data_IF_561665126941
#
_entry.id   IF_561665126941
#
_cell.length_a   1.000
_cell.length_b   1.000
_cell.length_c   1.000
_cell.angle_alpha   90.00
_cell.angle_beta   90.00
_cell.angle_gamma   90.00
#
_symmetry.space_group_name_H-M   'P 1'
#
loop_
_entity.id
_entity.type
_entity.pdbx_description
1 polymer ?
#
# COMPACT_ATOMS: atom_id res chain seq x y z
N UNK A 1 -31.61 -7.65 29.97
CA UNK A 1 -30.86 -9.17 29.76
C UNK A 1 -30.23 -9.04 28.90
N UNK A 2 -28.67 -9.11 28.99
CA UNK A 2 -27.61 -9.03 28.33
C UNK A 2 -27.25 -9.72 27.38
N UNK A 3 -27.03 -9.01 26.48
CA UNK A 3 -26.86 -9.93 24.90
C UNK A 3 -25.17 -9.96 24.82
N UNK A 4 -24.70 -10.64 24.96
CA UNK A 4 -23.76 -10.95 25.26
C UNK A 4 -23.27 -11.02 23.77
N UNK A 5 -22.72 -9.99 23.24
CA UNK A 5 -22.14 -9.98 21.52
C UNK A 5 -20.83 -10.56 21.56
N UNK A 6 -20.59 -12.23 21.66
CA UNK A 6 -19.33 -12.62 21.43
C UNK A 6 -19.65 -13.23 20.03
N UNK A 7 -19.20 -12.59 18.92
CA UNK A 7 -19.69 -12.58 17.33
C UNK A 7 -17.93 -12.46 16.78
N UNK A 8 -17.44 -13.89 16.20
CA UNK A 8 -16.06 -14.39 16.35
C UNK A 8 -15.19 -13.40 15.53
N UNK A 9 -13.79 -13.10 16.09
CA UNK A 9 -13.01 -12.36 15.67
C UNK A 9 -12.07 -13.05 14.12
N UNK A 10 -13.17 -12.21 13.13
CA UNK A 10 -12.79 -12.29 11.54
C UNK A 10 -11.09 -11.41 11.38
N UNK A 11 -10.01 -12.69 11.06
CA UNK A 11 -8.97 -11.66 10.70
C UNK A 11 -9.57 -10.21 9.71
N UNK A 12 -8.90 -9.43 9.86
CA UNK A 12 -8.44 -8.35 8.44
C UNK A 12 -7.67 -9.26 7.73
N UNK A 13 -7.88 -8.96 6.34
CA UNK A 13 -7.19 -9.53 5.12
C UNK A 13 -6.65 -8.14 4.09
N UNK A 14 -5.15 -7.51 4.23
CA UNK A 14 -4.63 -6.57 4.17
C UNK A 14 -3.89 -6.90 2.59
N UNK A 15 -4.70 -6.39 1.78
CA UNK A 15 -3.61 -6.77 0.22
C UNK A 15 -2.63 -5.73 0.68
N UNK A 16 -0.97 -5.95 0.19
CA UNK A 16 -0.16 -4.75 0.17
C UNK A 16 1.40 -4.54 -1.08
N UNK A 17 1.34 -4.24 -1.57
CA UNK A 17 3.10 -3.78 -2.18
C UNK A 17 4.07 -3.88 -1.41
N UNK A 18 3.97 -3.42 -0.33
CA UNK A 18 5.10 -3.09 0.91
C UNK A 18 5.60 -4.27 1.02
N UNK A 19 7.30 -4.77 1.26
CA UNK A 19 7.47 -5.40 2.25
C UNK A 19 6.88 -5.80 3.79
N UNK A 20 7.08 -6.69 4.21
CA UNK A 20 6.61 -7.20 5.36
C UNK A 20 7.43 -6.56 6.46
N UNK A 21 8.84 -6.09 6.57
CA UNK A 21 8.93 -5.58 7.21
C UNK A 21 9.10 -3.82 7.13
N UNK A 22 8.36 -3.17 6.10
CA UNK A 22 7.78 -2.06 6.13
C UNK A 22 6.42 -1.53 6.50
N UNK A 23 6.01 -2.88 7.03
CA UNK A 23 4.12 -3.00 7.43
C UNK A 23 4.35 -3.35 8.64
N UNK A 24 5.50 -3.97 9.55
CA UNK A 24 5.51 -4.97 10.67
C UNK A 24 4.89 -4.26 12.02
N UNK A 25 5.40 -2.81 11.70
CA UNK A 25 5.72 -1.54 12.86
C UNK A 25 3.71 -1.14 13.01
N UNK A 26 3.23 -0.74 11.51
CA UNK A 26 2.56 -0.88 11.81
C UNK A 26 0.66 -1.62 12.14
N UNK A 27 1.43 -3.06 11.84
CA UNK A 27 0.66 -4.34 12.34
C UNK A 27 1.09 -4.58 13.31
N UNK A 28 1.90 -4.22 13.98
CA UNK A 28 2.25 -4.35 15.62
C UNK A 28 1.22 -3.35 16.53
N UNK A 29 1.47 -2.25 16.08
CA UNK A 29 0.59 -1.43 16.95
C UNK A 29 -0.77 -1.43 16.81
N UNK A 30 -0.84 -1.78 15.41
CA UNK A 30 -2.79 -2.33 15.53
C UNK A 30 -3.25 -3.48 16.45
N UNK A 31 -1.96 -4.39 16.83
CA UNK A 31 -2.30 -5.86 17.82
C UNK A 31 -2.39 -4.73 19.15
N UNK A 32 -1.84 -3.62 19.45
CA UNK A 32 -2.41 -2.92 20.70
C UNK A 32 -3.48 -2.20 21.03
N UNK A 33 -4.53 -2.04 20.18
CA UNK A 33 -5.63 -1.58 20.38
C UNK A 33 -6.57 -2.64 21.11
N UNK A 34 -7.83 -1.93 21.43
CA UNK A 34 -8.83 -2.55 22.36
C UNK A 34 -9.42 -2.99 21.00
N UNK A 35 -9.82 -4.32 20.49
CA UNK A 35 -10.80 -4.64 19.77
C UNK A 35 -10.43 -4.78 18.38
N UNK A 36 -8.81 -5.33 18.57
CA UNK A 36 -7.81 -5.36 16.89
C UNK A 36 -8.37 -6.33 16.77
N UNK A 37 -8.25 -7.03 15.68
CA UNK A 37 -8.25 -8.24 14.93
C UNK A 37 -6.59 -8.62 14.32
N UNK A 38 -6.45 -9.87 14.16
CA UNK A 38 -5.48 -10.47 13.60
C UNK A 38 -5.66 -9.69 12.09
N UNK A 39 -4.11 -8.97 11.72
CA UNK A 39 -4.24 -9.00 10.25
C UNK A 39 -3.31 -10.18 9.42
N UNK A 40 -3.96 -10.39 8.50
CA UNK A 40 -3.28 -10.88 7.12
C UNK A 40 -2.87 -10.48 6.20
N UNK A 41 -1.92 -10.34 5.80
CA UNK A 41 -0.71 -9.80 4.77
C UNK A 41 -0.94 -10.89 3.32
N UNK A 42 -0.93 -10.02 2.10
CA UNK A 42 -1.11 -10.71 0.58
C UNK A 42 -0.29 -9.96 0.49
N UNK A 43 1.37 -10.05 0.69
CA UNK A 43 2.37 -9.29 0.01
C UNK A 43 2.54 -9.51 -1.38
N UNK A 44 2.09 -9.20 -2.51
CA UNK A 44 2.48 -9.41 -3.93
C UNK A 44 2.43 -7.67 -4.74
N UNK A 45 3.66 -8.47 -6.19
CA UNK A 45 3.82 -6.64 -6.89
C UNK A 45 2.51 -6.06 -7.29
N UNK A 46 2.30 -4.96 -7.74
CA UNK A 46 0.92 -3.85 -8.37
C UNK A 46 0.64 -5.42 -8.86
N UNK A 47 1.03 -5.41 -10.26
CA UNK A 47 0.47 -6.35 -11.18
C UNK A 47 -0.62 -7.68 -10.72
N UNK A 48 0.54 -8.10 -9.77
CA UNK A 48 -0.41 -9.65 -9.43
C UNK A 48 -1.78 -9.11 -8.28
N UNK A 49 -1.35 -8.15 -7.77
CA UNK A 49 -2.60 -7.67 -6.83
C UNK A 49 -3.98 -6.78 -8.01
N UNK A 50 -3.51 -6.56 -8.89
CA UNK A 50 -4.32 -5.79 -10.16
C UNK A 50 -5.12 -7.12 -10.09
N UNK A 51 -3.82 -8.19 -11.14
CA UNK A 51 -5.02 -9.64 -11.46
C UNK A 51 -5.96 -10.08 -10.25
N UNK A 52 -5.22 -10.13 -9.36
CA UNK A 52 -5.84 -10.71 -7.97
C UNK A 52 -7.46 -9.92 -7.92
N UNK A 53 -7.25 -8.65 -7.64
CA UNK A 53 -8.90 -7.56 -7.39
C UNK A 53 -9.95 -7.87 -8.93
N UNK A 54 -9.05 -8.31 -10.08
CA UNK A 54 -9.78 -8.06 -11.12
C UNK A 54 -10.85 -9.34 -11.10
N UNK A 55 -10.02 -10.63 -10.64
CA UNK A 55 -11.22 -12.10 -10.62
C UNK A 55 -11.87 -11.46 -9.58
N UNK A 56 -13.52 -12.50 -9.58
CA UNK A 56 -14.00 -12.43 -8.52
C UNK A 56 -14.04 -13.15 -7.29
N UNK A 57 -12.74 -13.93 -6.95
CA UNK A 57 -11.90 -14.03 -6.09
C UNK A 57 -11.70 -13.25 -5.09
N UNK A 58 -11.71 -11.87 -5.68
CA UNK A 58 -11.00 -10.70 -4.67
C UNK A 58 -12.14 -10.52 -3.77
N UNK A 59 -13.23 -11.37 -3.00
CA UNK A 59 -14.17 -11.49 -1.71
C UNK A 59 -13.22 -11.83 -0.57
N UNK A 60 -12.23 -11.28 -0.27
CA UNK A 60 -11.54 -11.56 1.24
C UNK A 60 -10.07 -10.37 1.23
N UNK A 61 -10.40 -9.17 0.51
CA UNK A 61 -9.23 -8.30 0.76
C UNK A 61 -9.82 -7.34 1.09
N UNK A 62 -9.92 -6.48 2.52
CA UNK A 62 -10.69 -5.64 3.30
C UNK A 62 -9.87 -4.86 3.45
N UNK A 63 -8.67 -4.19 2.64
CA UNK A 63 -7.49 -3.23 3.22
C UNK A 63 -6.48 -3.35 1.78
N UNK A 64 -6.36 -1.97 1.06
CA UNK A 64 -5.23 -1.99 0.15
C UNK A 64 -4.10 -1.05 0.80
N UNK A 65 -3.01 -1.57 0.94
CA UNK A 65 -2.10 -0.61 1.24
C UNK A 65 -1.01 -0.58 0.28
N UNK A 66 -0.98 0.31 -0.52
CA UNK A 66 0.08 -0.18 -1.65
C UNK A 66 0.63 1.87 -1.90
N UNK A 67 2.18 1.62 -2.54
CA UNK A 67 2.88 2.92 -3.07
C UNK A 67 2.65 3.21 -4.54
N UNK A 68 1.75 2.24 -5.32
CA UNK A 68 1.48 2.22 -6.20
C UNK A 68 -0.32 3.41 -7.11
N UNK A 69 0.29 4.23 -7.16
CA UNK A 69 -0.90 4.94 -7.97
C UNK A 69 -1.60 4.49 -8.78
N UNK A 70 -0.65 3.79 -9.82
CA UNK A 70 -1.44 2.79 -11.10
C UNK A 70 -2.49 2.02 -10.83
N UNK A 71 -1.85 1.46 -9.47
CA UNK A 71 -3.01 0.32 -8.87
C UNK A 71 -4.22 0.85 -8.60
N UNK A 72 -4.01 1.76 -7.72
CA UNK A 72 -5.11 2.63 -6.89
C UNK A 72 -6.33 2.99 -8.09
N UNK A 73 -5.70 3.67 -8.82
CA UNK A 73 -6.20 4.22 -10.47
C UNK A 73 -6.89 3.40 -11.00
N UNK A 74 -6.85 2.38 -11.43
CA UNK A 74 -7.20 1.22 -12.14
C UNK A 74 -8.27 0.66 -11.33
N UNK A 75 -8.52 0.47 -9.79
CA UNK A 75 -9.41 0.01 -9.01
C UNK A 75 -10.78 0.57 -8.49
N UNK A 76 -10.03 2.22 -8.72
CA UNK A 76 -11.30 3.50 -8.84
C UNK A 76 -11.72 3.37 -9.98
N UNK A 77 -11.72 3.21 -10.96
CA UNK A 77 -12.23 3.43 -12.37
C UNK A 77 -13.13 2.18 -12.94
N UNK A 78 -13.21 1.06 -12.22
CA UNK A 78 -13.49 -0.28 -12.51
C UNK A 78 -14.09 -0.24 -10.67
N UNK A 79 -14.79 0.60 -10.04
CA UNK A 79 -15.64 0.49 -9.24
C UNK A 79 -15.30 -0.55 -8.22
N UNK A 80 -14.18 -0.85 -7.47
CA UNK A 80 -13.76 -1.97 -6.37
C UNK A 80 -13.22 -1.43 -5.42
N UNK A 81 -13.33 -0.10 -5.20
CA UNK A 81 -12.82 0.87 -4.09
C UNK A 81 -14.01 1.33 -3.34
N UNK A 82 -14.48 1.40 -1.86
CA UNK A 82 -15.48 2.30 -1.49
C UNK A 82 -14.94 3.32 -1.17
N UNK A 83 -15.90 4.63 -1.54
CA UNK A 83 -15.71 5.93 -0.86
C UNK A 83 -14.86 6.14 0.60
N UNK A 84 -13.91 7.00 0.85
CA UNK A 84 -13.64 7.32 2.19
C UNK A 84 -13.48 8.61 1.84
N UNK A 85 -14.90 8.70 2.79
CA UNK A 85 -15.63 10.17 3.53
C UNK A 85 -15.03 10.47 4.81
N UNK A 86 -13.58 10.04 5.41
CA UNK A 86 -13.49 10.56 6.53
C UNK A 86 -11.85 10.66 6.45
N UNK A 87 -11.18 11.00 5.69
CA UNK A 87 -9.81 11.55 5.33
C UNK A 87 -9.72 13.03 5.76
N UNK A 88 -8.41 12.69 6.38
CA UNK A 88 -7.71 14.03 6.67
C UNK A 88 -7.64 15.10 5.91
N UNK A 89 -7.64 16.74 5.92
CA UNK A 89 -7.53 17.64 4.54
C UNK A 89 -6.27 17.30 4.25
N UNK A 90 -5.09 17.46 5.62
CA UNK A 90 -4.14 17.72 5.15
C UNK A 90 -3.76 16.06 4.40
N UNK A 91 -3.96 15.22 4.51
CA UNK A 91 -3.42 13.76 3.63
C UNK A 91 -4.29 13.71 2.42
N UNK A 92 -5.41 14.32 2.41
CA UNK A 92 -5.92 14.62 0.91
C UNK A 92 -5.09 15.23 -0.18
N UNK A 93 -4.99 16.28 0.50
CA UNK A 93 -3.59 17.40 -0.43
C UNK A 93 -2.58 16.48 -0.84
N UNK A 94 -2.14 15.63 -0.46
CA UNK A 94 -1.07 14.74 -0.64
C UNK A 94 -1.22 13.26 -2.00
N UNK A 95 -2.89 13.04 -1.90
CA UNK A 95 -3.51 12.18 -3.06
C UNK A 95 -3.71 12.96 -4.10
N UNK A 96 -3.10 12.44 -5.41
CA UNK A 96 -3.57 12.80 -6.70
C UNK A 96 -5.15 12.95 -7.39
N UNK A 97 -5.28 13.90 -7.54
CA UNK A 97 -7.04 14.19 -8.04
C UNK A 97 -7.64 13.18 -8.42
N UNK A 98 -7.08 12.43 -9.50
CA UNK A 98 -7.81 11.41 -10.00
C UNK A 98 -7.91 10.07 -8.92
N UNK A 99 -7.53 10.30 -8.02
CA UNK A 99 -7.74 8.81 -7.21
C UNK A 99 -8.07 9.50 -5.52
N UNK A 100 -8.54 10.40 -5.48
CA UNK A 100 -8.87 10.95 -3.68
C UNK A 100 -9.95 10.64 -3.68
N UNK A 101 -10.72 10.41 -3.89
CA UNK A 101 -12.58 9.82 -3.69
C UNK A 101 -12.04 8.68 -2.66
N UNK A 102 -11.45 7.65 -2.98
CA UNK A 102 -10.99 6.21 -2.74
C UNK A 102 -9.82 5.77 -1.54
N UNK A 103 -8.94 7.15 -2.06
CA UNK A 103 -7.70 6.77 -1.43
C UNK A 103 -7.21 7.83 -0.41
N UNK A 104 -6.38 7.61 0.65
CA UNK A 104 -5.39 8.50 1.66
C UNK A 104 -4.25 8.23 1.33
N UNK A 105 -3.58 9.20 2.09
CA UNK A 105 -1.59 9.08 2.03
C UNK A 105 -1.71 8.96 3.20
N UNK A 106 -0.88 8.04 3.37
CA UNK A 106 -0.39 7.23 4.74
C UNK A 106 1.35 8.19 4.71
N UNK A 107 1.67 7.28 3.97
CA UNK A 107 3.50 7.89 3.36
C UNK A 107 3.45 8.38 2.35
N UNK A 108 4.23 9.45 2.72
CA UNK A 108 4.98 9.80 1.27
C UNK A 108 6.99 9.34 0.73
N UNK A 109 6.81 8.61 -0.23
CA UNK A 109 8.14 7.85 -0.75
C UNK A 109 8.68 8.66 -2.02
N UNK A 110 9.81 8.70 -2.39
CA UNK A 110 10.32 9.14 -3.36
C UNK A 110 10.98 8.02 -4.09
N UNK A 111 11.35 8.47 -5.41
CA UNK A 111 12.00 7.60 -6.40
C UNK A 111 13.45 8.14 -6.84
N UNK A 112 14.65 8.01 -6.86
CA UNK A 112 16.07 8.24 -7.34
C UNK A 112 17.00 7.41 -7.25
N UNK A 113 18.12 7.88 -7.76
CA UNK A 113 18.94 7.26 -7.92
C UNK A 113 20.32 6.81 -6.53
N UNK A 114 20.51 5.63 -6.28
CA UNK A 114 21.44 5.19 -5.35
C UNK A 114 22.59 4.10 -6.03
N UNK A 115 23.91 5.06 -5.61
CA UNK A 115 24.87 4.69 -6.46
C UNK A 115 26.28 3.89 -5.75
N UNK A 116 26.27 2.58 -6.04
CA UNK A 116 27.14 2.03 -5.91
C UNK A 116 28.18 1.98 -6.18
N UNK A 117 29.27 3.33 -5.43
CA UNK A 117 30.67 4.08 -5.74
C UNK A 117 31.32 3.02 -6.11
N UNK A 118 31.38 2.34 -4.95
CA UNK A 118 32.70 0.99 -5.32
C UNK A 118 32.59 0.04 -6.27
N UNK A 119 31.61 0.06 -6.99
CA UNK A 119 31.38 -1.22 -7.86
C UNK A 119 31.66 -0.44 -9.64
N UNK A 120 31.29 0.91 -9.49
CA UNK A 120 31.96 1.70 -10.40
C UNK A 120 32.95 1.80 -10.45
N UNK A 121 33.44 2.04 -9.42
CA UNK A 121 35.03 2.83 -9.54
C UNK A 121 35.99 1.21 -10.03
N UNK A 122 35.56 0.18 -9.34
CA UNK A 122 36.18 -1.14 -9.99
C UNK A 122 35.92 -1.48 -11.24
N UNK A 123 35.60 -0.80 -11.85
CA UNK A 123 34.63 -1.21 -13.43
C UNK A 123 35.15 0.27 -14.45
N UNK A 124 36.11 1.33 -13.32
CA UNK A 124 36.22 2.76 -13.98
C UNK A 124 35.15 3.31 -14.64
N UNK A 125 33.93 3.14 -14.35
CA UNK A 125 32.39 3.68 -14.59
C UNK A 125 32.84 4.75 -13.65
N UNK A 126 32.49 6.53 -13.95
CA UNK A 126 31.98 7.36 -13.95
C UNK A 126 30.64 7.67 -12.86
N UNK A 127 30.30 8.08 -11.70
CA UNK A 127 28.64 7.83 -11.20
C UNK A 127 28.01 8.93 -12.39
N UNK A 128 26.57 8.26 -12.18
CA UNK A 128 25.54 9.93 -12.90
C UNK A 128 25.23 10.47 -12.17
N UNK A 129 25.13 11.88 -12.59
CA UNK A 129 25.06 13.32 -11.71
C UNK A 129 23.22 13.17 -12.22
N UNK A 130 22.92 12.83 -12.87
CA UNK A 130 21.11 12.16 -13.20
C UNK A 130 20.72 11.38 -14.02
N UNK A 131 19.64 11.54 -14.15
CA UNK A 131 18.38 10.46 -15.12
C UNK A 131 19.22 10.12 -16.80
N UNK A 132 19.71 11.33 -17.01
CA UNK A 132 19.81 11.11 -18.37
C UNK A 132 21.10 10.72 -18.49
N UNK A 133 22.18 10.60 -17.65
CA UNK A 133 23.50 9.82 -17.80
C UNK A 133 22.75 8.14 -17.55
N UNK A 134 21.87 7.52 -17.40
CA UNK A 134 21.42 6.19 -17.92
C UNK A 134 20.49 6.04 -19.35
N UNK A 135 20.91 7.00 -20.30
CA UNK A 135 20.60 6.72 -21.76
C UNK A 135 21.30 6.60 -22.64
#
# INVERSE_FOLDING_TARGET
>A
MSASCQALGKELVMATTFSPGATAWIIQRWQTEPGSVMIRTLNRTSSSLEQLLDTANAENVDLILTSSPMLLQHLQEHQKLALFDNALPESQRLVPESIRSTSVAVAISGFGLLINRSALAARHLSPPADWADLT
#
